data_IF_398537941202
#
_entry.id   IF_398537941202
#
_cell.length_a   1.000
_cell.length_b   1.000
_cell.length_c   1.000
_cell.angle_alpha   90.00
_cell.angle_beta   90.00
_cell.angle_gamma   90.00
#
_symmetry.space_group_name_H-M   'P 1'
#
loop_
_entity.id
_entity.type
_entity.pdbx_description
1 polymer ?
#
# COMPACT_ATOMS: atom_id res chain seq x y z
N UNK A 1 24.35 2.66 5.64
CA UNK A 1 24.52 1.63 4.88
C UNK A 1 25.29 0.97 4.68
N UNK A 2 26.37 1.14 5.47
CA UNK A 2 27.76 0.37 6.36
C UNK A 2 27.07 -0.86 7.71
N UNK A 3 26.13 -0.54 8.67
CA UNK A 3 25.71 -1.38 9.67
C UNK A 3 24.91 -2.38 9.25
N UNK A 4 23.72 -2.31 8.03
CA UNK A 4 22.87 -3.39 7.26
C UNK A 4 24.24 -4.23 6.57
N UNK A 5 25.44 -3.82 6.00
CA UNK A 5 26.40 -5.13 5.05
C UNK A 5 26.97 -5.35 6.20
N UNK A 6 27.24 -4.95 7.90
CA UNK A 6 27.67 -5.66 8.60
C UNK A 6 26.96 -6.44 9.28
N UNK A 7 25.53 -6.13 9.46
CA UNK A 7 24.63 -7.20 10.25
C UNK A 7 24.04 -8.83 9.40
N UNK A 8 24.63 -8.01 8.07
CA UNK A 8 24.80 -9.27 6.82
C UNK A 8 25.95 -9.83 7.31
N UNK A 9 26.97 -9.72 7.13
CA UNK A 9 28.21 -10.24 7.15
C UNK A 9 28.07 -11.27 8.26
N UNK A 10 27.36 -10.59 9.11
CA UNK A 10 27.05 -11.67 10.51
C UNK A 10 26.41 -12.26 10.52
N UNK A 11 25.69 -12.86 9.44
CA UNK A 11 24.97 -13.74 9.42
C UNK A 11 23.88 -13.17 9.70
N UNK A 12 23.25 -11.88 9.93
CA UNK A 12 21.72 -11.34 9.76
C UNK A 12 20.77 -11.15 8.43
N UNK A 13 20.05 -11.26 8.77
CA UNK A 13 19.15 -11.13 7.57
C UNK A 13 18.42 -9.48 7.90
N UNK A 14 18.55 -8.82 6.92
CA UNK A 14 17.74 -7.19 6.73
C UNK A 14 16.35 -6.88 5.98
N UNK A 15 15.69 -6.44 6.23
CA UNK A 15 14.28 -6.47 5.72
C UNK A 15 14.20 -4.92 6.19
N UNK A 16 13.19 -4.32 5.12
CA UNK A 16 12.22 -3.45 5.15
C UNK A 16 10.67 -3.79 5.21
N UNK A 17 10.32 -2.90 6.36
CA UNK A 17 8.61 -3.20 6.21
C UNK A 17 7.84 -2.08 6.52
N UNK A 18 7.14 -2.00 5.21
CA UNK A 18 6.64 -0.75 5.27
C UNK A 18 5.46 -0.81 5.17
N UNK A 19 4.06 0.32 5.33
CA UNK A 19 3.10 0.39 4.43
C UNK A 19 3.17 0.37 2.64
N UNK A 20 4.29 1.43 2.07
CA UNK A 20 4.44 1.70 0.92
C UNK A 20 4.26 0.37 0.01
N UNK A 21 3.53 -0.02 -1.27
CA UNK A 21 3.65 -0.56 -2.35
C UNK A 21 4.68 -0.60 -2.83
N UNK A 22 5.17 -1.74 -3.52
CA UNK A 22 6.67 -1.66 -4.23
C UNK A 22 7.00 -0.90 -5.06
N UNK A 23 6.19 -0.15 -6.04
CA UNK A 23 5.93 0.93 -6.94
C UNK A 23 6.24 2.21 -5.69
N UNK A 24 5.73 2.11 -4.60
CA UNK A 24 5.68 3.76 -4.25
C UNK A 24 7.02 3.80 -2.90
N UNK A 25 7.85 2.33 -3.15
CA UNK A 25 9.27 2.21 -2.32
C UNK A 25 10.57 2.91 -3.44
N UNK A 26 11.19 4.36 -2.22
CA UNK A 26 12.16 5.20 -3.07
C UNK A 26 13.33 4.35 -3.49
N UNK A 27 13.52 4.63 -5.20
CA UNK A 27 14.65 3.61 -5.69
C UNK A 27 15.81 3.37 -4.45
N UNK A 28 16.43 4.82 -3.84
CA UNK A 28 17.43 5.01 -3.47
C UNK A 28 17.41 3.80 -2.06
N UNK A 29 16.11 3.49 -1.63
CA UNK A 29 15.48 2.70 -0.52
C UNK A 29 16.05 1.60 -0.76
N UNK A 30 15.23 0.85 -1.94
CA UNK A 30 16.00 -0.33 -2.70
C UNK A 30 17.34 -0.48 -2.91
N UNK A 31 17.69 0.59 -3.19
CA UNK A 31 19.11 0.14 -3.52
C UNK A 31 20.30 0.24 -2.38
N UNK A 32 19.46 0.07 -1.48
CA UNK A 32 20.38 0.13 -0.04
C UNK A 32 21.14 -1.40 0.31
N UNK A 33 20.72 -2.33 -0.27
CA UNK A 33 20.86 -3.80 -0.46
C UNK A 33 20.31 -4.42 0.49
N UNK A 34 19.32 -3.97 0.80
CA UNK A 34 18.57 -5.09 2.26
C UNK A 34 17.82 -7.00 1.53
N UNK A 35 18.39 -7.28 2.30
CA UNK A 35 17.74 -8.61 1.72
C UNK A 35 16.37 -9.04 1.32
N UNK A 36 15.70 -8.14 1.34
CA UNK A 36 13.96 -8.18 1.16
C UNK A 36 13.14 -7.36 1.77
N UNK A 37 11.94 -7.21 1.47
CA UNK A 37 11.01 -5.80 1.53
C UNK A 37 9.41 -6.87 1.83
N UNK A 38 8.84 -6.34 3.02
CA UNK A 38 7.20 -6.35 3.15
C UNK A 38 6.66 -5.43 2.72
N UNK A 39 5.53 -5.22 1.87
CA UNK A 39 5.17 -3.90 1.13
C UNK A 39 3.72 -3.89 1.35
N UNK A 40 3.38 -2.98 1.36
CA UNK A 40 1.62 -2.21 1.49
C UNK A 40 1.05 -3.17 2.57
N UNK A 41 2.05 -2.99 3.70
CA UNK A 41 1.20 -3.06 4.92
C UNK A 41 1.34 -5.12 5.08
N UNK A 42 2.03 -5.51 4.14
CA UNK A 42 2.21 -6.94 4.37
C UNK A 42 1.26 -8.09 3.22
N UNK A 43 0.82 -7.00 2.30
CA UNK A 43 0.28 -7.62 1.09
C UNK A 43 1.08 -8.16 0.05
N UNK A 44 2.54 -7.64 0.02
CA UNK A 44 3.29 -7.96 -0.48
C UNK A 44 4.70 -8.46 -0.22
N UNK A 45 5.43 -9.79 -0.43
CA UNK A 45 6.63 -10.12 0.34
C UNK A 45 7.58 -10.28 -0.68
N UNK A 46 9.20 -9.44 -0.89
CA UNK A 46 9.71 -9.92 -1.78
C UNK A 46 11.34 -10.21 -1.03
N UNK A 47 11.65 -10.98 -1.63
CA UNK A 47 13.26 -11.47 -0.67
C UNK A 47 14.11 -12.10 -1.82
N UNK A 48 15.05 -11.66 -2.17
CA UNK A 48 16.40 -11.96 -3.01
C UNK A 48 15.52 -11.59 -4.05
N UNK A 49 15.20 -10.26 -4.41
CA UNK A 49 14.67 -10.27 -5.68
C UNK A 49 13.52 -11.23 -6.35
N UNK A 50 13.04 -12.14 -5.08
CA UNK A 50 11.76 -12.91 -6.03
C UNK A 50 10.45 -12.90 -5.32
N UNK A 51 9.43 -12.58 -5.41
CA UNK A 51 8.03 -12.36 -4.89
C UNK A 51 7.93 -13.82 -4.48
N UNK A 52 7.68 -13.59 -3.04
CA UNK A 52 7.11 -15.09 -2.13
C UNK A 52 5.76 -15.03 -2.32
N UNK A 53 4.98 -13.83 -1.73
CA UNK A 53 3.59 -13.59 -1.82
C UNK A 53 3.14 -11.84 -2.01
N UNK A 54 2.05 -12.12 -3.02
CA UNK A 54 1.52 -11.27 -3.25
C UNK A 54 -0.25 -11.48 -3.59
N UNK A 55 -0.88 -10.86 -2.35
CA UNK A 55 -2.34 -10.47 -1.97
C UNK A 55 -2.87 -9.52 -2.99
N UNK A 56 -3.53 -9.07 -4.03
CA UNK A 56 -4.35 -8.38 -5.10
C UNK A 56 -5.58 -8.09 -4.37
N UNK A 57 -6.52 -7.22 -4.34
CA UNK A 57 -7.90 -7.16 -4.40
C UNK A 57 -8.36 -7.94 -5.70
N UNK A 58 -9.46 -8.08 -5.60
CA UNK A 58 -10.20 -9.42 -6.85
C UNK A 58 -10.68 -7.91 -7.40
N UNK A 59 -10.51 -8.14 -8.94
CA UNK A 59 -11.26 -7.27 -9.70
C UNK A 59 -12.49 -6.55 -9.74
N UNK A 60 -13.84 -7.45 -9.13
CA UNK A 60 -14.97 -7.15 -8.93
C UNK A 60 -15.53 -6.60 -8.16
N UNK A 61 -14.21 -6.53 -6.58
CA UNK A 61 -14.28 -6.09 -5.22
C UNK A 61 -13.61 -4.71 -5.58
N UNK A 62 -12.21 -4.75 -6.13
CA UNK A 62 -11.75 -3.47 -6.86
C UNK A 62 -12.92 -2.34 -7.17
N UNK A 63 -13.62 -2.57 -8.53
CA UNK A 63 -14.97 -1.84 -8.82
C UNK A 63 -16.40 -1.66 -7.87
N UNK A 64 -16.49 -2.79 -6.97
CA UNK A 64 -17.25 -2.24 -6.10
C UNK A 64 -16.69 -1.06 -4.56
N UNK A 65 -15.72 -1.34 -4.53
CA UNK A 65 -14.85 0.10 -3.76
C UNK A 65 -14.96 1.44 -4.50
N UNK A 66 -14.67 1.21 -5.77
CA UNK A 66 -14.78 2.55 -6.71
C UNK A 66 -15.88 3.28 -6.65
N UNK A 67 -17.11 2.66 -7.04
CA UNK A 67 -18.60 2.83 -6.43
C UNK A 67 -18.48 3.53 -5.71
N UNK A 68 -18.37 2.61 -4.43
CA UNK A 68 -18.72 3.08 -2.85
C UNK A 68 -17.51 4.29 -2.47
N UNK A 69 -16.32 4.26 -2.77
CA UNK A 69 -15.46 5.51 -2.60
C UNK A 69 -16.51 7.07 -3.19
N UNK A 70 -16.59 6.77 -4.53
CA UNK A 70 -17.48 7.88 -5.54
C UNK A 70 -18.92 8.26 -4.58
N UNK A 71 -19.24 7.55 -4.50
CA UNK A 71 -20.82 7.56 -3.65
C UNK A 71 -20.78 8.01 -2.17
N UNK A 72 -19.46 8.22 -1.62
CA UNK A 72 -19.08 8.59 -0.19
C UNK A 72 -18.29 9.94 -0.48
N UNK A 73 -18.33 10.64 -1.82
CA UNK A 73 -17.32 11.82 -1.73
C UNK A 73 -16.17 11.94 -1.39
N UNK A 74 -14.87 10.99 -1.56
CA UNK A 74 -14.11 10.54 -0.79
C UNK A 74 -12.73 10.84 -1.72
N UNK A 75 -11.45 11.78 -1.90
CA UNK A 75 -10.71 11.75 -2.47
C UNK A 75 -9.48 10.05 -2.39
N UNK A 76 -9.31 9.41 -3.51
CA UNK A 76 -9.29 8.33 -3.55
C UNK A 76 -7.39 8.31 -4.11
N UNK A 77 -6.61 7.42 -3.67
CA UNK A 77 -5.09 6.87 -3.96
C UNK A 77 -5.34 5.04 -4.12
N UNK A 78 -5.36 4.68 -4.76
CA UNK A 78 -5.46 2.87 -5.46
C UNK A 78 -4.15 2.71 -5.69
N UNK A 79 -3.57 1.83 -4.43
CA UNK A 79 -1.88 1.54 -4.54
C UNK A 79 -2.34 0.00 -5.05
N UNK A 80 -1.26 -0.27 -5.98
CA UNK A 80 -0.69 -1.45 -7.11
C UNK A 80 0.75 -1.67 -6.62
N UNK A 81 1.24 -2.68 -6.75
CA UNK A 81 2.60 -3.13 -7.01
C UNK A 81 3.23 -2.52 -7.66
N UNK A 82 2.97 -2.43 -8.87
CA UNK A 82 4.12 -1.52 -9.74
C UNK A 82 3.17 0.16 -10.10
N UNK A 83 2.27 0.58 -9.53
CA UNK A 83 1.56 1.97 -10.06
C UNK A 83 0.62 1.79 -8.73
N UNK A 84 0.21 3.53 -8.89
CA UNK A 84 -0.73 3.80 -8.34
C UNK A 84 -2.05 4.40 -9.31
N UNK A 85 -3.06 4.80 -9.16
CA UNK A 85 -4.48 5.03 -9.44
C UNK A 85 -5.04 6.09 -8.80
N UNK A 86 -5.40 7.29 -9.39
CA UNK A 86 -6.41 8.36 -8.99
C UNK A 86 -7.71 8.68 -9.65
N UNK A 87 -8.57 8.60 -9.47
CA UNK A 87 -10.05 8.83 -10.03
C UNK A 87 -9.99 10.55 -10.34
N UNK A 88 -10.10 10.93 -11.06
CA UNK A 88 -9.77 12.20 -12.07
C UNK A 88 -11.51 12.92 -11.72
N UNK A 89 -12.54 11.96 -11.73
CA UNK A 89 -13.77 12.54 -11.44
C UNK A 89 -14.15 12.90 -10.36
N UNK A 90 -13.72 12.41 -8.58
CA UNK A 90 -13.46 12.69 -7.61
C UNK A 90 -13.06 14.26 -7.20
N UNK A 91 -13.63 14.78 -5.79
CA UNK A 91 -13.11 15.71 -5.54
C UNK A 91 -11.40 15.98 -4.97
N UNK A 92 -10.93 16.85 -5.50
CA UNK A 92 -9.18 16.73 -5.00
C UNK A 92 -9.21 17.70 -3.16
N UNK A 93 -8.90 16.66 -2.90
CA UNK A 93 -8.42 17.08 -1.05
C UNK A 93 -7.06 17.80 -1.09
N UNK A 94 -7.12 18.70 -0.68
CA UNK A 94 -5.56 19.96 -0.70
C UNK A 94 -4.75 18.60 -0.43
N UNK A 95 -4.18 17.62 0.01
CA UNK A 95 -3.28 17.47 0.60
C UNK A 95 -3.03 16.38 -0.32
N UNK A 96 -3.75 15.51 -0.65
CA UNK A 96 -3.83 14.78 -1.91
C UNK A 96 -3.32 15.72 -3.34
N UNK A 97 -3.48 16.86 -3.37
CA UNK A 97 -2.75 17.77 -5.06
C UNK A 97 -1.51 18.07 -4.13
N UNK A 98 -0.93 17.95 -3.01
CA UNK A 98 0.43 18.43 -2.48
C UNK A 98 1.14 16.62 -2.88
N UNK A 99 0.31 15.96 -2.32
CA UNK A 99 1.34 14.47 -2.55
C UNK A 99 1.34 14.54 -4.19
N UNK A 100 -0.07 14.63 -5.03
CA UNK A 100 0.85 14.66 -5.89
C UNK A 100 1.70 15.58 -6.55
N UNK A 101 2.35 16.53 -6.48
CA UNK A 101 3.42 17.40 -7.16
C UNK A 101 4.35 16.38 -5.99
N UNK A 102 4.78 16.27 -5.25
CA UNK A 102 5.62 15.30 -4.82
C UNK A 102 5.94 14.16 -5.46
N UNK A 103 4.93 13.61 -6.11
CA UNK A 103 4.59 12.37 -6.57
C UNK A 103 5.38 12.68 -7.88
N UNK A 104 4.53 13.89 -8.48
CA UNK A 104 5.40 13.81 -10.22
C UNK A 104 7.12 14.30 -10.04
N UNK A 105 7.37 15.14 -9.00
CA UNK A 105 8.81 15.18 -8.32
C UNK A 105 9.72 14.13 -8.28
N UNK A 106 9.03 13.12 -7.89
CA UNK A 106 10.06 11.50 -8.06
C UNK A 106 9.63 10.59 -8.96
N UNK A 107 9.12 11.46 -10.41
CA UNK A 107 8.78 10.68 -10.83
C UNK A 107 8.03 9.12 -10.55
N UNK A 108 7.24 9.07 -9.83
CA UNK A 108 6.16 7.93 -9.26
C UNK A 108 5.47 7.45 -10.38
N UNK A 109 5.31 6.30 -10.80
CA UNK A 109 4.15 5.88 -11.71
C UNK A 109 2.52 6.33 -11.51
N UNK A 110 1.86 7.19 -11.75
CA UNK A 110 0.65 7.55 -10.84
C UNK A 110 -0.37 7.92 -12.14
N UNK A 111 -1.40 7.04 -12.68
CA UNK A 111 -2.02 7.09 -13.97
C UNK A 111 -3.37 7.06 -13.15
N UNK A 112 -4.12 7.41 -13.63
CA UNK A 112 -5.62 8.47 -14.08
C UNK A 112 -6.23 7.19 -14.37
N UNK A 113 -7.64 6.39 -13.49
CA UNK A 113 -8.36 5.28 -13.63
C UNK A 113 -9.32 5.69 -15.42
N UNK A 114 -9.39 6.37 -15.94
CA UNK A 114 -10.28 6.50 -17.33
C UNK A 114 -10.18 5.77 -18.29
N UNK A 115 -9.23 5.39 -18.23
CA UNK A 115 -8.43 4.08 -19.59
C UNK A 115 -7.89 3.10 -19.01
N UNK A 116 -8.66 2.32 -17.85
CA UNK A 116 -7.91 1.65 -17.46
C UNK A 116 -9.05 -0.01 -16.97
N UNK A 117 -9.09 -0.29 -18.47
CA UNK A 117 -10.08 -1.72 -18.29
C UNK A 117 -9.53 -2.76 -16.96
N UNK A 118 -8.47 -2.70 -17.10
CA UNK A 118 -7.85 -3.86 -15.73
C UNK A 118 -7.46 -2.83 -14.67
N UNK A 119 -8.18 -1.90 -13.80
CA UNK A 119 -8.16 -1.59 -12.76
C UNK A 119 -8.00 -2.84 -11.52
N UNK A 120 -6.83 -2.71 -10.51
CA UNK A 120 -6.62 -3.35 -9.65
C UNK A 120 -6.23 -2.69 -8.68
N UNK A 121 -5.94 -3.23 -7.30
CA UNK A 121 -5.08 -2.67 -6.30
C UNK A 121 -4.78 -3.26 -5.31
N UNK A 122 -3.63 -3.64 -4.39
CA UNK A 122 -3.77 -4.04 -3.62
C UNK A 122 -3.73 -3.46 -1.99
N UNK A 123 -4.12 -2.13 -1.61
CA UNK A 123 -4.66 -1.27 -0.52
C UNK A 123 -5.09 -0.08 -1.44
N UNK A 124 -5.59 1.18 -0.61
CA UNK A 124 -5.80 1.96 -0.83
C UNK A 124 -5.64 3.29 0.10
N UNK A 125 -6.25 4.28 -0.13
CA UNK A 125 -6.21 5.51 0.98
C UNK A 125 -6.92 6.52 0.43
N UNK A 126 -7.32 7.10 1.23
CA UNK A 126 -8.67 8.06 1.12
C UNK A 126 -8.18 9.31 1.88
N UNK A 127 -8.22 10.65 1.57
CA UNK A 127 -8.55 11.83 2.28
C UNK A 127 -10.40 12.05 1.98
N UNK A 128 -10.28 12.77 2.90
CA UNK A 128 -11.56 13.19 3.31
C UNK A 128 -12.25 14.15 4.57
N UNK A 129 -13.18 15.02 4.43
CA UNK A 129 -13.55 15.92 4.78
C UNK A 129 -15.18 16.07 5.03
N UNK A 130 -15.30 16.86 5.81
CA UNK A 130 -17.00 17.53 6.24
C UNK A 130 -18.09 16.63 5.07
N UNK A 131 -17.61 16.68 3.64
CA UNK A 131 -18.48 16.45 2.92
C UNK A 131 -18.86 14.93 2.42
N UNK A 132 -17.95 14.46 3.34
CA UNK A 132 -17.28 12.64 3.10
C UNK A 132 -18.69 12.47 3.88
N UNK A 133 -19.22 11.11 3.14
CA UNK A 133 -20.20 10.51 3.97
C UNK A 133 -19.06 8.98 4.62
N UNK A 134 -18.43 9.43 5.85
CA UNK A 134 -17.20 8.35 6.19
C UNK A 134 -17.47 7.09 6.98
N UNK A 135 -19.42 7.16 7.20
CA UNK A 135 -20.13 6.13 8.40
C UNK A 135 -20.17 4.93 7.26
N UNK A 136 -20.75 5.79 5.50
CA UNK A 136 -21.63 4.91 4.82
C UNK A 136 -20.00 4.19 4.39
N UNK A 137 -19.28 4.98 4.06
CA UNK A 137 -17.82 4.35 3.67
C UNK A 137 -17.06 3.62 4.16
N UNK A 138 -16.88 3.77 5.80
CA UNK A 138 -16.33 2.88 6.81
C UNK A 138 -17.50 1.11 6.98
N UNK A 139 -18.63 1.54 6.78
CA UNK A 139 -19.63 0.42 6.86
C UNK A 139 -19.65 -0.57 5.51
N UNK A 140 -19.31 0.13 4.57
CA UNK A 140 -19.30 -0.60 3.29
C UNK A 140 -18.27 -1.37 3.04
N UNK A 141 -16.52 -0.79 3.46
CA UNK A 141 -15.64 -1.68 3.62
C UNK A 141 -15.15 -2.69 4.41
N UNK A 142 -16.29 -2.74 5.60
CA UNK A 142 -16.10 -3.72 6.84
C UNK A 142 -15.78 -5.12 6.69
N UNK A 143 -16.46 -5.35 5.85
CA UNK A 143 -16.18 -6.95 5.25
C UNK A 143 -14.58 -7.35 5.27
N UNK A 144 -14.09 -6.88 4.27
CA UNK A 144 -13.06 -6.58 3.62
C UNK A 144 -11.52 -6.14 3.38
N UNK A 145 -12.03 -4.74 4.15
CA UNK A 145 -10.63 -4.16 4.62
C UNK A 145 -10.64 -3.76 6.18
N UNK A 146 -9.33 -3.42 7.06
CA UNK A 146 -9.16 -2.72 8.20
C UNK A 146 -9.33 -1.29 7.64
N UNK A 147 -10.07 -0.24 8.21
CA UNK A 147 -10.12 1.12 8.24
C UNK A 147 -8.82 1.65 9.37
N UNK A 148 -7.66 2.24 8.92
CA UNK A 148 -6.91 2.61 9.93
C UNK A 148 -6.82 4.39 9.61
N UNK A 149 -7.15 5.07 10.68
CA UNK A 149 -7.35 6.39 10.98
C UNK A 149 -5.78 6.85 11.23
N UNK A 150 -5.41 7.82 10.42
CA UNK A 150 -4.00 8.61 10.20
C UNK A 150 -4.21 9.61 10.90
N UNK A 151 -5.49 10.46 11.30
CA UNK A 151 -6.16 11.74 12.11
C UNK A 151 -6.10 12.54 10.50
N UNK A 152 -6.11 13.86 10.40
CA UNK A 152 -6.54 15.18 9.74
C UNK A 152 -6.65 14.53 8.36
N UNK A 153 -7.99 14.10 8.16
CA UNK A 153 -8.51 13.79 7.18
C UNK A 153 -8.17 12.54 6.13
N UNK A 154 -6.97 12.04 6.56
CA UNK A 154 -6.20 10.82 6.01
C UNK A 154 -6.64 9.64 6.39
N UNK A 155 -6.90 8.44 5.74
CA UNK A 155 -7.26 7.35 6.33
C UNK A 155 -7.03 5.86 5.05
N UNK A 156 -6.06 4.79 5.97
CA UNK A 156 -5.27 3.63 4.85
C UNK A 156 -6.81 2.75 5.40
N UNK A 157 -6.47 2.11 4.07
CA UNK A 157 -7.57 0.69 3.81
C UNK A 157 -6.98 -0.15 3.70
N UNK A 158 -6.48 -1.12 4.65
CA UNK A 158 -5.87 -2.87 4.19
C UNK A 158 -6.52 -3.74 4.02
N UNK A 159 -6.18 -4.78 3.37
CA UNK A 159 -7.21 -6.26 2.90
C UNK A 159 -7.26 -6.66 4.18
N UNK A 160 -8.20 -7.16 5.27
CA UNK A 160 -8.40 -8.34 6.03
C UNK A 160 -7.06 -8.79 6.12
N UNK A 161 -7.07 -9.40 7.10
CA UNK A 161 -5.53 -10.23 7.51
C UNK A 161 -4.31 -9.67 6.79
N UNK A 162 -4.35 -8.76 6.33
CA UNK A 162 -2.93 -8.34 5.98
C UNK A 162 -2.62 -6.93 6.74
N UNK A 163 -0.92 -7.31 7.52
CA UNK A 163 -0.48 -6.20 8.41
C UNK A 163 0.96 -6.24 8.27
N UNK A 164 2.03 -5.27 9.05
CA UNK A 164 3.28 -5.41 9.00
C UNK A 164 3.47 -6.81 9.83
N UNK A 165 2.89 -6.91 11.01
CA UNK A 165 2.99 -8.26 11.53
C UNK A 165 2.67 -9.61 10.72
N UNK A 166 1.23 -9.55 10.16
CA UNK A 166 1.11 -10.89 9.29
C UNK A 166 2.09 -10.85 8.13
N UNK A 167 3.01 -10.22 7.70
CA UNK A 167 3.83 -10.24 6.77
C UNK A 167 5.25 -10.53 7.03
N UNK A 168 5.63 -10.17 8.69
CA UNK A 168 6.37 -11.13 8.87
C UNK A 168 6.29 -12.28 9.97
N UNK A 169 5.57 -12.16 9.83
CA UNK A 169 5.34 -13.96 10.13
C UNK A 169 5.15 -15.23 9.18
N UNK A 170 4.53 -14.31 7.90
CA UNK A 170 4.73 -15.25 6.74
C UNK A 170 6.22 -15.83 5.91
N UNK A 171 6.61 -14.13 6.32
CA UNK A 171 8.25 -14.00 5.66
C UNK A 171 9.09 -15.29 6.86
N UNK A 172 9.27 -15.29 8.10
CA UNK A 172 9.88 -15.95 9.12
C UNK A 172 9.33 -17.63 8.75
N UNK A 173 8.18 -18.03 8.53
CA UNK A 173 7.88 -19.48 8.27
C UNK A 173 8.41 -19.70 6.94
N UNK A 174 8.25 -18.81 6.18
CA UNK A 174 9.08 -19.12 4.48
C UNK A 174 10.28 -19.46 4.83
N UNK A 175 11.22 -18.98 5.86
CA UNK A 175 12.33 -18.83 6.09
C UNK A 175 12.57 -20.20 7.25
N UNK A 176 11.77 -20.43 7.40
CA UNK A 176 11.78 -22.00 8.63
C UNK A 176 13.03 -21.28 10.03
N UNK A 177 12.24 -19.89 10.09
CA UNK A 177 13.07 -19.47 11.66
C UNK A 177 12.33 -18.85 12.67
N UNK A 178 12.49 -18.78 13.68
CA UNK A 178 11.18 -18.34 14.98
C UNK A 178 10.88 -17.32 15.06
N UNK A 179 10.53 -16.59 14.95
CA UNK A 179 9.62 -14.86 15.63
C UNK A 179 10.72 -14.24 16.23
N UNK A 180 11.90 -15.27 17.20
CA UNK A 180 12.65 -14.88 18.59
C UNK A 180 14.13 -14.70 17.78
N UNK A 181 14.64 -15.39 16.53
CA UNK A 181 15.48 -15.18 15.84
C UNK A 181 15.42 -14.42 15.12
#
# INVERSE_FOLDING_TARGET
IQAIASAQKAGHLTFINTGRTWGNVDPELRAIGFDGFICGCGTEIIYRNQVLFHQQVKPELCASIRELVRSCNATPLYERSDTMFYDPTMPKHPAFCDLMKIYERKQKDVQDLTDHADFSFDKFVIWYDEQTDLKKFQDGIAADFDFIDRENGFAEMVPKNCSKATGMQQLVDYLQMDMKD
#
